data_IF_271875207374
#
_entry.id   IF_271875207374
#
_cell.length_a   1.000
_cell.length_b   1.000
_cell.length_c   1.000
_cell.angle_alpha   90.00
_cell.angle_beta   90.00
_cell.angle_gamma   90.00
#
_symmetry.space_group_name_H-M   'P 1'
#
loop_
_entity.id
_entity.type
_entity.pdbx_description
1 polymer ?
#
# COMPACT_ATOMS: atom_id res chain seq x y z
N UNK A 1 14.88 -5.41 45.55
CA UNK A 1 14.97 -7.49 45.40
C UNK A 1 14.05 -7.77 44.34
N UNK A 2 14.53 -9.04 43.42
CA UNK A 2 14.56 -9.89 42.38
C UNK A 2 12.89 -10.39 42.23
N UNK A 3 12.45 -10.51 41.29
CA UNK A 3 13.07 -11.09 39.99
C UNK A 3 11.87 -10.31 38.70
N UNK A 4 12.65 -9.71 37.55
CA UNK A 4 12.03 -10.05 36.17
C UNK A 4 12.18 -11.83 36.06
N UNK A 5 11.00 -12.08 34.84
CA UNK A 5 11.18 -13.48 34.25
C UNK A 5 11.25 -13.13 33.13
N UNK A 6 12.22 -13.41 32.46
CA UNK A 6 12.74 -13.33 30.88
C UNK A 6 11.65 -14.70 30.48
N UNK A 7 11.07 -14.43 29.18
CA UNK A 7 10.24 -15.43 28.19
C UNK A 7 11.07 -15.60 27.00
N UNK A 8 11.79 -16.62 27.05
CA UNK A 8 12.45 -17.24 25.95
C UNK A 8 11.63 -17.08 24.28
N UNK A 9 11.92 -17.27 23.21
CA UNK A 9 11.45 -17.03 21.95
C UNK A 9 10.63 -18.14 21.87
N UNK A 10 9.68 -18.33 21.08
CA UNK A 10 8.96 -18.99 20.29
C UNK A 10 9.06 -18.63 18.72
N UNK A 11 9.43 -19.35 17.71
CA UNK A 11 9.03 -19.18 16.32
C UNK A 11 7.59 -19.61 16.20
N UNK A 12 6.99 -18.50 15.49
CA UNK A 12 6.20 -19.38 15.30
C UNK A 12 5.46 -19.75 14.20
N UNK A 13 5.35 -20.58 13.56
CA UNK A 13 5.69 -21.02 11.96
C UNK A 13 4.17 -20.72 11.62
N UNK A 14 4.46 -20.14 9.91
CA UNK A 14 3.48 -19.74 9.43
C UNK A 14 2.55 -21.28 8.44
N UNK A 15 1.35 -20.96 9.31
CA UNK A 15 0.60 -22.44 8.92
C UNK A 15 -0.47 -21.42 7.75
N UNK A 16 -0.91 -21.69 6.07
CA UNK A 16 -1.39 -20.96 5.68
C UNK A 16 -2.67 -21.91 5.86
N UNK A 17 -3.49 -21.19 6.58
CA UNK A 17 -5.11 -21.82 6.12
C UNK A 17 -5.71 -21.28 5.45
N UNK A 18 -6.61 -21.97 4.86
CA UNK A 18 -7.75 -22.29 3.62
C UNK A 18 -8.89 -21.03 3.64
N UNK A 19 -9.02 -20.37 3.42
CA UNK A 19 -9.71 -19.65 3.65
C UNK A 19 -11.10 -19.36 2.63
N UNK A 20 -10.49 -19.85 1.51
CA UNK A 20 -11.04 -19.27 -0.34
C UNK A 20 -13.21 -20.47 -0.10
N UNK A 21 -13.35 -21.20 0.83
CA UNK A 21 -13.92 -22.12 0.76
C UNK A 21 -14.94 -21.58 1.35
N UNK A 22 -15.21 -21.26 2.33
CA UNK A 22 -16.80 -20.28 2.65
C UNK A 22 -17.52 -19.12 2.22
N UNK A 23 -16.65 -18.31 1.43
CA UNK A 23 -17.26 -17.23 0.53
C UNK A 23 -18.22 -17.84 -0.56
N UNK A 24 -18.19 -19.08 -1.45
CA UNK A 24 -18.63 -19.33 -2.18
C UNK A 24 -19.90 -20.54 -1.59
N UNK A 25 -19.88 -20.46 -0.44
CA UNK A 25 -20.85 -21.45 0.31
C UNK A 25 -21.84 -19.96 0.31
N UNK A 26 -21.55 -19.17 1.20
CA UNK A 26 -22.51 -18.04 1.11
C UNK A 26 -23.46 -17.55 0.14
N UNK A 27 -22.25 -17.38 -0.77
CA UNK A 27 -23.18 -16.77 -2.04
C UNK A 27 -24.32 -17.87 -2.61
N UNK A 28 -23.91 -19.14 -2.57
CA UNK A 28 -24.88 -20.18 -3.36
C UNK A 28 -26.16 -20.54 -2.07
N UNK A 29 -25.91 -20.05 -1.00
CA UNK A 29 -27.37 -19.82 0.20
C UNK A 29 -28.06 -18.56 -0.17
N UNK A 30 -27.45 -17.87 -0.36
CA UNK A 30 -28.21 -16.40 -0.98
C UNK A 30 -28.88 -16.09 -2.38
N UNK A 31 -28.37 -17.38 -2.91
CA UNK A 31 -29.31 -17.54 -4.51
C UNK A 31 -30.43 -18.61 -4.87
N UNK A 32 -30.76 -19.13 -3.17
CA UNK A 32 -31.79 -20.24 -3.36
C UNK A 32 -33.23 -19.71 -2.55
N UNK A 33 -33.20 -18.56 -2.17
CA UNK A 33 -34.23 -18.08 -1.43
C UNK A 33 -34.91 -16.69 -2.65
N UNK A 34 -34.32 -16.93 -3.84
CA UNK A 34 -34.97 -16.14 -4.93
C UNK A 34 -35.98 -16.79 -5.47
N UNK A 35 -37.29 -16.91 -5.52
CA UNK A 35 -38.13 -17.82 -6.44
C UNK A 35 -38.27 -16.97 -7.86
N UNK A 36 -38.50 -17.47 -9.24
CA UNK A 36 -37.88 -17.41 -10.49
C UNK A 36 -39.07 -16.07 -11.08
N UNK A 37 -39.74 -14.78 -10.93
CA UNK A 37 -40.38 -14.31 -11.78
C UNK A 37 -39.52 -14.25 -12.99
N UNK A 38 -40.33 -14.70 -14.29
CA UNK A 38 -39.64 -14.83 -15.65
C UNK A 38 -39.86 -13.24 -15.89
N UNK A 39 -38.65 -12.84 -16.39
CA UNK A 39 -38.31 -11.62 -16.93
C UNK A 39 -37.38 -11.42 -18.00
N UNK A 40 -37.71 -12.10 -18.94
CA UNK A 40 -36.49 -12.48 -20.62
C UNK A 40 -36.04 -11.31 -20.79
N UNK A 41 -36.82 -9.96 -21.15
CA UNK A 41 -36.39 -8.58 -21.24
C UNK A 41 -35.27 -7.56 -20.89
N UNK A 42 -35.09 -8.04 -19.26
CA UNK A 42 -34.28 -7.20 -18.25
C UNK A 42 -32.65 -8.01 -18.49
N UNK A 43 -32.23 -9.03 -18.92
CA UNK A 43 -31.10 -9.62 -19.05
C UNK A 43 -29.89 -9.08 -19.39
N UNK A 44 -30.35 -8.44 -20.71
CA UNK A 44 -29.44 -7.84 -21.70
C UNK A 44 -29.04 -6.27 -20.98
N UNK A 45 -29.88 -5.76 -20.09
CA UNK A 45 -29.75 -4.09 -19.99
C UNK A 45 -29.11 -4.64 -18.31
N UNK A 46 -29.27 -5.69 -17.51
CA UNK A 46 -28.59 -6.17 -16.47
C UNK A 46 -27.23 -6.30 -16.66
N UNK A 47 -27.04 -6.93 -18.02
CA UNK A 47 -25.37 -7.38 -18.26
C UNK A 47 -24.49 -6.10 -19.17
N UNK A 48 -25.44 -5.32 -19.31
CA UNK A 48 -24.82 -4.05 -20.05
C UNK A 48 -24.45 -2.73 -18.88
N UNK A 49 -25.26 -3.05 -17.84
CA UNK A 49 -24.60 -2.54 -16.98
C UNK A 49 -23.64 -3.03 -15.84
N UNK A 50 -23.77 -3.98 -15.90
CA UNK A 50 -23.00 -4.94 -15.35
C UNK A 50 -21.43 -4.56 -16.05
N UNK A 51 -21.36 -4.07 -17.14
CA UNK A 51 -20.50 -4.43 -17.82
C UNK A 51 -20.12 -2.73 -17.87
N UNK A 52 -20.08 -2.13 -17.98
CA UNK A 52 -20.54 -0.03 -17.32
C UNK A 52 -19.91 0.00 -16.57
N UNK A 53 -20.50 -0.77 -14.99
CA UNK A 53 -19.87 -0.53 -13.49
C UNK A 53 -18.55 -1.43 -13.53
N UNK A 54 -18.39 -2.69 -13.99
CA UNK A 54 -17.17 -3.53 -14.31
C UNK A 54 -16.16 -2.05 -15.36
N UNK A 55 -16.66 -1.81 -15.96
CA UNK A 55 -15.47 -0.78 -16.79
C UNK A 55 -15.54 0.31 -16.18
N UNK A 56 -16.68 0.98 -15.17
CA UNK A 56 -16.11 2.15 -14.27
C UNK A 56 -15.48 1.88 -12.63
N UNK A 57 -15.46 0.67 -12.71
CA UNK A 57 -14.57 0.11 -11.32
C UNK A 57 -12.89 0.25 -12.08
N UNK A 58 -13.18 -0.48 -12.73
CA UNK A 58 -11.62 -0.82 -13.82
C UNK A 58 -10.99 0.81 -14.11
N UNK A 59 -11.49 1.81 -14.43
CA UNK A 59 -11.28 2.92 -14.79
C UNK A 59 -10.93 4.29 -13.51
N UNK A 60 -12.14 3.73 -12.64
CA UNK A 60 -11.78 4.65 -10.98
C UNK A 60 -10.41 3.69 -10.07
N UNK A 61 -10.54 2.18 -10.64
CA UNK A 61 -9.31 1.18 -10.13
C UNK A 61 -7.59 1.85 -10.91
N UNK A 62 -7.90 2.14 -12.31
CA UNK A 62 -6.68 2.53 -12.91
C UNK A 62 -5.95 4.30 -12.40
N UNK A 63 -7.18 4.82 -12.61
CA UNK A 63 -7.20 6.31 -11.91
C UNK A 63 -7.14 6.46 -10.60
N UNK A 64 -7.03 5.56 -9.93
CA UNK A 64 -6.33 5.45 -8.39
C UNK A 64 -5.37 4.95 -8.06
N UNK A 65 -4.83 4.10 -9.00
CA UNK A 65 -3.22 3.91 -9.05
C UNK A 65 -2.60 4.74 -9.96
N UNK A 66 -3.22 5.40 -10.83
CA UNK A 66 -1.85 6.62 -11.58
C UNK A 66 -2.10 7.82 -10.79
N UNK A 67 -3.43 8.07 -10.35
CA UNK A 67 -3.16 9.66 -8.89
C UNK A 67 -2.38 8.93 -7.42
N UNK A 68 -2.13 7.75 -7.61
CA UNK A 68 -1.21 7.37 -5.91
C UNK A 68 0.27 7.40 -6.77
N UNK A 69 0.47 7.01 -8.19
CA UNK A 69 1.62 7.75 -8.96
C UNK A 69 2.68 9.14 -8.88
N UNK A 70 1.42 9.79 -8.88
CA UNK A 70 1.44 11.59 -8.92
C UNK A 70 1.40 12.06 -8.00
N UNK A 71 1.30 11.92 -6.55
CA UNK A 71 1.41 12.55 -5.72
C UNK A 71 2.28 12.22 -4.74
N UNK A 72 3.71 12.06 -5.43
CA UNK A 72 5.20 11.86 -4.34
C UNK A 72 5.91 13.40 -4.72
N UNK A 73 5.45 14.12 -5.89
CA UNK A 73 6.37 15.21 -6.09
C UNK A 73 6.53 16.79 -4.88
N UNK A 74 5.39 16.53 -4.05
CA UNK A 74 5.76 17.52 -2.71
C UNK A 74 6.65 16.95 -1.55
N UNK A 75 8.13 16.90 -1.80
CA UNK A 75 8.91 17.36 -0.81
C UNK A 75 10.26 16.56 -1.27
N UNK A 76 11.10 17.70 -2.11
CA UNK A 76 12.58 17.33 -2.84
C UNK A 76 13.62 17.06 -1.69
N UNK A 77 13.22 16.71 -0.78
CA UNK A 77 14.34 15.34 0.24
C UNK A 77 15.26 14.99 -1.03
N UNK A 78 16.63 15.70 -1.16
CA UNK A 78 17.45 15.25 -1.82
C UNK A 78 18.26 13.97 -0.83
N UNK A 79 17.87 13.08 -0.84
CA UNK A 79 18.45 11.86 -0.55
C UNK A 79 19.97 11.81 -1.63
N UNK A 80 21.45 11.70 -1.11
CA UNK A 80 22.30 11.62 -1.40
C UNK A 80 22.24 10.22 -2.41
N UNK A 81 22.71 10.42 -3.39
CA UNK A 81 22.86 9.28 -4.42
C UNK A 81 23.85 8.47 -4.14
N UNK A 82 23.95 6.91 -3.74
CA UNK A 82 25.73 6.40 -3.40
C UNK A 82 25.38 5.44 -4.32
N UNK A 83 26.01 6.19 -6.15
CA UNK A 83 26.22 4.92 -6.94
C UNK A 83 26.80 3.84 -7.12
N UNK A 84 27.58 3.75 -5.55
CA UNK A 84 28.05 2.23 -5.52
C UNK A 84 27.27 1.13 -5.12
N UNK A 85 26.60 1.50 -4.28
CA UNK A 85 25.80 1.32 -3.17
C UNK A 85 24.26 0.82 -3.92
N UNK A 86 24.25 2.12 -4.75
CA UNK A 86 22.79 1.74 -5.86
C UNK A 86 23.12 1.06 -6.92
N UNK A 87 24.54 0.41 -7.95
CA UNK A 87 24.82 -0.22 -8.50
C UNK A 87 23.90 -1.79 -7.99
N UNK A 88 25.11 -2.01 -6.70
CA UNK A 88 24.53 -3.26 -6.18
C UNK A 88 23.15 -3.41 -5.98
N UNK A 89 22.22 -2.87 -6.19
CA UNK A 89 20.81 -2.59 -5.27
C UNK A 89 20.21 -2.89 -7.39
N UNK A 90 20.57 -2.23 -8.16
CA UNK A 90 20.42 -2.12 -9.27
C UNK A 90 20.32 -4.05 -10.18
N UNK A 91 21.64 -4.27 -9.79
CA UNK A 91 22.34 -5.68 -9.89
C UNK A 91 21.05 -6.72 -9.49
N UNK A 92 21.15 -6.91 -8.31
CA UNK A 92 20.01 -7.54 -7.53
C UNK A 92 18.77 -7.73 -7.88
N UNK A 93 18.11 -6.27 -8.27
CA UNK A 93 17.07 -6.45 -8.82
C UNK A 93 17.01 -6.55 -10.16
N UNK A 94 17.51 -6.91 -11.18
CA UNK A 94 17.73 -7.55 -12.34
C UNK A 94 17.88 -8.60 -12.67
N UNK A 95 18.70 -9.06 -11.99
CA UNK A 95 18.74 -10.87 -11.45
C UNK A 95 17.78 -11.53 -10.64
N UNK A 96 16.86 -10.41 -10.28
CA UNK A 96 15.84 -11.35 -9.78
C UNK A 96 14.52 -11.55 -10.65
N UNK A 97 14.48 -10.36 -11.73
CA UNK A 97 13.65 -10.02 -11.92
C UNK A 97 14.10 -11.47 -13.42
N UNK A 98 15.69 -11.41 -14.11
CA UNK A 98 15.29 -12.58 -14.77
C UNK A 98 15.08 -14.02 -14.03
N UNK A 99 15.18 -14.02 -12.79
CA UNK A 99 14.90 -15.75 -12.25
C UNK A 99 13.57 -15.89 -12.28
N UNK A 100 13.01 -14.76 -12.32
CA UNK A 100 10.77 -14.26 -12.19
C UNK A 100 10.68 -14.46 -13.75
N UNK A 101 11.26 -14.45 -14.83
CA UNK A 101 11.12 -14.78 -16.46
C UNK A 101 10.86 -14.11 -17.11
N UNK A 102 11.24 -12.58 -16.63
CA UNK A 102 11.26 -11.24 -17.00
C UNK A 102 12.13 -10.86 -17.84
N UNK A 103 11.65 -10.71 -19.10
CA UNK A 103 12.49 -9.96 -19.78
C UNK A 103 13.31 -8.50 -19.91
N UNK A 104 14.88 -8.72 -19.55
CA UNK A 104 15.37 -7.41 -19.45
C UNK A 104 16.17 -6.49 -20.05
N UNK A 105 16.07 -7.64 -21.34
CA UNK A 105 16.66 -6.91 -22.32
C UNK A 105 16.21 -6.75 -23.46
N UNK A 106 16.63 -5.29 -24.04
CA UNK A 106 15.48 -4.81 -25.36
C UNK A 106 16.08 -5.75 -26.66
N UNK A 107 16.82 -6.80 -26.23
CA UNK A 107 17.16 -7.61 -27.80
C UNK A 107 15.51 -8.21 -28.11
N UNK A 108 15.02 -8.35 -29.18
CA UNK A 108 14.31 -9.52 -29.73
C UNK A 108 14.83 -11.25 -30.12
N UNK A 109 16.11 -10.97 -30.17
CA UNK A 109 16.76 -12.46 -29.96
C UNK A 109 17.40 -12.76 -29.47
N UNK A 110 16.88 -13.99 -28.87
CA UNK A 110 16.86 -15.08 -27.33
C UNK A 110 18.25 -14.79 -27.55
N UNK A 111 19.17 -15.28 -27.95
CA UNK A 111 20.37 -15.54 -28.23
C UNK A 111 21.28 -14.84 -27.91
N UNK A 112 20.90 -13.41 -28.28
CA UNK A 112 21.40 -12.06 -28.31
C UNK A 112 21.08 -11.64 -26.39
N UNK A 113 20.12 -11.94 -26.13
CA UNK A 113 19.41 -11.54 -24.60
C UNK A 113 20.16 -12.54 -23.59
N UNK A 114 20.48 -14.25 -23.94
CA UNK A 114 21.04 -14.79 -23.12
C UNK A 114 22.13 -14.44 -23.37
N UNK A 115 22.95 -14.14 -24.05
CA UNK A 115 24.50 -13.51 -23.64
C UNK A 115 24.62 -12.39 -22.74
N UNK A 116 23.66 -11.42 -23.21
CA UNK A 116 23.91 -10.10 -22.21
C UNK A 116 23.56 -10.45 -20.93
N UNK A 117 22.53 -11.45 -20.58
CA UNK A 117 22.14 -11.84 -19.38
C UNK A 117 23.40 -12.65 -19.01
N UNK A 118 24.09 -13.53 -19.55
CA UNK A 118 25.30 -14.05 -19.21
C UNK A 118 26.86 -13.23 -18.69
N UNK A 119 26.94 -11.83 -19.41
CA UNK A 119 28.03 -10.74 -19.02
C UNK A 119 27.29 -10.11 -18.32
N UNK A 120 26.08 -10.14 -17.59
CA UNK A 120 25.54 -8.99 -16.16
C UNK A 120 25.87 -10.04 -15.15
N UNK A 121 25.47 -11.08 -15.33
CA UNK A 121 25.99 -12.41 -14.07
C UNK A 121 27.40 -12.42 -13.89
N UNK A 122 28.39 -11.95 -14.51
CA UNK A 122 29.24 -12.25 -14.10
C UNK A 122 30.02 -10.84 -13.39
N UNK A 123 29.28 -9.83 -13.66
CA UNK A 123 29.52 -8.73 -13.22
C UNK A 123 29.42 -8.03 -11.74
N UNK A 124 28.65 -9.03 -11.10
CA UNK A 124 27.90 -8.46 -9.95
C UNK A 124 29.54 -7.45 -9.06
N UNK A 125 30.24 -7.40 -8.81
CA UNK A 125 31.03 -6.63 -8.14
C UNK A 125 31.68 -5.22 -8.90
N UNK A 126 30.91 -4.77 -10.47
CA UNK A 126 31.88 -4.24 -10.63
C UNK A 126 30.53 -2.84 -11.20
N UNK A 127 30.81 -2.34 -10.29
CA UNK A 127 29.58 -1.11 -10.81
C UNK A 127 29.58 -0.39 -11.72
N UNK A 128 30.45 -0.34 -12.27
CA UNK A 128 30.86 0.67 -13.26
C UNK A 128 30.42 0.02 -14.78
N UNK A 129 30.33 -1.44 -14.73
CA UNK A 129 30.26 -1.82 -15.92
C UNK A 129 28.74 -2.28 -15.79
N UNK A 130 28.17 -2.66 -14.70
CA UNK A 130 26.55 -2.63 -14.38
C UNK A 130 25.71 -1.39 -14.87
N UNK A 131 26.56 -0.43 -14.88
CA UNK A 131 25.99 0.86 -15.67
C UNK A 131 25.76 1.16 -17.12
N UNK A 132 27.48 0.62 -17.68
CA UNK A 132 27.03 0.69 -18.88
C UNK A 132 26.37 -0.52 -19.20
N UNK A 133 25.66 -1.44 -18.55
CA UNK A 133 24.80 -3.02 -19.55
C UNK A 133 23.64 -2.24 -19.35
N UNK A 134 23.33 -1.01 -18.20
CA UNK A 134 21.69 -0.83 -18.18
C UNK A 134 21.89 -0.15 -19.40
N UNK A 135 22.63 1.05 -19.67
CA UNK A 135 22.34 1.62 -21.31
C UNK A 135 22.52 1.73 -22.15
N UNK A 136 23.49 -0.20 -22.26
CA UNK A 136 23.47 -0.55 -23.78
C UNK A 136 22.15 -1.66 -24.11
N UNK A 137 21.85 -2.72 -23.36
CA UNK A 137 21.21 -3.50 -23.15
C UNK A 137 19.38 -3.66 -22.51
N UNK A 138 19.67 -2.89 -21.99
CA UNK A 138 18.29 -2.78 -21.03
C UNK A 138 16.85 -2.41 -21.43
N UNK A 139 15.92 -3.72 -21.45
CA UNK A 139 14.61 -2.64 -21.64
C UNK A 139 14.00 -1.35 -20.62
N UNK A 140 13.63 -0.75 -21.59
CA UNK A 140 12.97 0.69 -21.19
C UNK A 140 11.75 0.68 -20.51
N UNK A 141 10.74 -0.41 -20.84
CA UNK A 141 9.86 -0.52 -19.87
C UNK A 141 9.75 -1.07 -18.38
N UNK A 142 11.50 -1.68 -18.19
CA UNK A 142 11.57 -2.22 -16.94
C UNK A 142 12.37 -1.06 -16.50
N UNK A 143 13.31 -0.37 -17.24
CA UNK A 143 14.24 1.21 -16.47
C UNK A 143 13.41 1.94 -15.99
N UNK A 144 12.40 2.11 -16.17
CA UNK A 144 11.71 3.11 -15.34
C UNK A 144 10.62 2.29 -13.89
N UNK A 145 10.30 1.22 -14.13
CA UNK A 145 9.96 0.56 -12.99
C UNK A 145 11.20 0.11 -11.96
N UNK A 146 12.41 0.23 -12.58
CA UNK A 146 13.58 -0.06 -11.95
C UNK A 146 13.86 1.34 -11.15
N UNK A 147 13.71 2.22 -11.77
CA UNK A 147 14.57 3.65 -11.52
C UNK A 147 13.65 4.09 -10.13
N UNK A 148 11.81 3.74 -10.15
CA UNK A 148 11.10 3.84 -9.20
C UNK A 148 11.66 3.41 -7.89
N UNK A 149 11.99 1.87 -7.97
CA UNK A 149 12.48 0.91 -7.19
C UNK A 149 13.70 1.01 -6.31
N UNK A 150 14.54 1.86 -6.97
CA UNK A 150 15.90 2.32 -6.57
C UNK A 150 15.51 3.31 -5.43
N UNK A 151 14.81 4.22 -6.64
CA UNK A 151 14.14 5.61 -5.61
C UNK A 151 13.40 4.97 -4.52
N UNK A 152 12.93 4.16 -3.97
CA UNK A 152 11.98 3.55 -3.01
C UNK A 152 12.98 3.17 -2.12
N UNK A 153 13.83 2.47 -2.26
CA UNK A 153 14.79 1.61 -1.61
C UNK A 153 15.96 2.95 -1.12
N UNK A 154 16.57 3.54 -1.86
CA UNK A 154 17.27 5.20 -1.50
C UNK A 154 16.58 5.25 -0.50
N UNK A 155 15.39 6.03 -0.58
CA UNK A 155 14.05 6.70 0.57
C UNK A 155 13.90 5.92 1.88
N UNK A 156 14.00 4.21 1.60
CA UNK A 156 13.49 3.86 2.67
C UNK A 156 15.27 3.33 3.35
N UNK A 157 16.18 3.23 3.15
CA UNK A 157 17.22 3.47 3.27
C UNK A 157 17.92 4.53 4.57
N UNK A 158 17.76 5.90 4.15
CA UNK A 158 17.89 6.81 4.80
C UNK A 158 16.84 7.09 5.53
N UNK A 159 15.68 6.60 5.73
CA UNK A 159 14.39 6.89 6.25
C UNK A 159 14.10 5.58 7.79
N UNK A 160 14.98 4.75 7.46
CA UNK A 160 15.27 3.65 8.31
C UNK A 160 16.73 3.64 9.80
N UNK A 161 17.16 5.31 9.45
CA UNK A 161 17.92 5.82 10.06
C UNK A 161 17.45 6.81 11.32
N UNK A 162 16.31 7.08 11.07
CA UNK A 162 15.75 8.08 12.63
C UNK A 162 14.26 7.45 12.87
N UNK A 163 13.75 7.26 13.65
CA UNK A 163 12.56 6.78 14.37
C UNK A 163 11.47 7.63 13.57
N UNK A 164 11.39 8.45 13.90
CA UNK A 164 10.57 9.44 12.98
C UNK A 164 9.94 8.90 11.80
N UNK A 165 10.70 9.25 10.83
CA UNK A 165 10.71 9.03 9.25
C UNK A 165 10.55 7.07 8.85
N UNK A 166 10.86 6.34 9.93
CA UNK A 166 10.07 5.01 9.42
C UNK A 166 8.87 4.92 9.20
N UNK A 167 8.44 4.34 8.64
CA UNK A 167 6.89 4.03 8.24
C UNK A 167 6.73 2.47 8.96
N UNK A 168 5.29 2.57 9.14
CA UNK A 168 4.54 0.57 9.43
C UNK A 168 3.43 0.30 8.37
N UNK A 169 3.76 -0.60 8.29
CA UNK A 169 2.79 -1.41 7.39
C UNK A 169 1.42 -1.68 7.92
N UNK A 170 0.69 -1.69 8.05
CA UNK A 170 -0.84 -2.34 9.13
C UNK A 170 -1.82 -2.46 8.03
N UNK A 171 -2.54 -3.54 8.51
CA UNK A 171 -3.52 -4.10 8.03
C UNK A 171 -5.09 -3.64 8.67
N UNK A 172 -5.71 -3.25 7.68
CA UNK A 172 -7.02 -2.55 8.30
C UNK A 172 -8.19 -3.95 7.40
N UNK A 173 -9.51 -3.97 8.14
CA UNK A 173 -10.34 -4.60 8.19
C UNK A 173 -11.11 -3.11 6.64
N UNK A 174 -11.51 -3.78 6.00
CA UNK A 174 -11.88 -3.15 4.43
C UNK A 174 -12.76 -2.26 4.85
N UNK A 175 -13.92 -2.50 5.21
CA UNK A 175 -14.41 -1.22 5.36
C UNK A 175 -14.31 0.16 6.28
N UNK A 176 -13.22 -0.40 7.05
CA UNK A 176 -12.33 0.88 8.46
C UNK A 176 -11.76 1.20 6.97
N UNK A 177 -10.85 1.30 6.17
CA UNK A 177 -10.01 1.41 5.69
C UNK A 177 -10.67 2.64 4.39
N UNK A 178 -11.80 1.87 4.01
CA UNK A 178 -12.84 2.99 3.17
C UNK A 178 -13.33 4.05 3.71
N UNK A 179 -13.56 4.12 4.79
CA UNK A 179 -14.05 5.30 5.76
C UNK A 179 -13.17 6.21 5.87
N UNK A 180 -11.90 5.66 6.58
CA UNK A 180 -10.75 6.42 6.58
C UNK A 180 -10.45 6.99 5.61
N UNK A 181 -9.93 6.39 4.84
CA UNK A 181 -9.97 6.63 3.04
C UNK A 181 -10.58 8.11 2.82
N UNK A 182 -11.22 7.26 2.39
CA UNK A 182 -12.91 8.73 1.73
C UNK A 182 -12.80 10.07 2.96
N UNK A 183 -12.20 9.84 4.13
CA UNK A 183 -12.21 10.91 4.82
C UNK A 183 -11.38 11.70 4.86
N UNK A 184 -10.08 10.64 4.70
CA UNK A 184 -8.49 12.04 4.59
C UNK A 184 -8.72 12.14 2.93
N UNK A 185 -9.62 11.38 2.11
CA UNK A 185 -9.13 12.21 0.53
C UNK A 185 -10.30 13.77 0.67
N UNK A 186 -11.58 13.75 1.79
CA UNK A 186 -12.21 14.70 1.85
C UNK A 186 -11.77 15.78 2.23
N UNK A 187 -10.80 15.72 3.18
CA UNK A 187 -10.26 16.73 3.82
C UNK A 187 -8.87 16.89 3.28
N UNK A 188 -8.38 16.07 2.23
CA UNK A 188 -7.11 16.61 1.22
C UNK A 188 -6.00 16.09 1.90
N UNK A 189 -6.00 15.89 3.21
CA UNK A 189 -4.88 14.76 4.09
C UNK A 189 -4.77 13.13 3.81
N UNK A 190 -3.23 13.33 4.01
CA UNK A 190 -2.84 11.98 3.96
C UNK A 190 -3.69 11.15 5.15
N UNK A 191 -3.39 9.66 4.78
CA UNK A 191 -4.00 8.58 5.95
C UNK A 191 -3.90 8.80 7.37
N UNK A 192 -2.03 9.37 7.80
CA UNK A 192 -1.85 8.90 8.83
C UNK A 192 -2.13 11.17 9.28
N UNK A 193 -2.04 12.26 8.62
CA UNK A 193 -2.34 13.04 9.50
C UNK A 193 -3.72 13.02 9.75
N UNK A 194 -4.85 12.65 9.26
CA UNK A 194 -6.07 12.37 9.46
C UNK A 194 -6.06 11.27 10.87
N UNK A 195 -5.54 10.63 10.91
CA UNK A 195 -5.49 9.34 12.22
C UNK A 195 -5.12 10.32 13.69
N UNK A 196 -4.04 11.40 13.14
CA UNK A 196 -3.95 12.73 14.05
C UNK A 196 -5.04 13.47 14.77
N UNK A 197 -5.60 13.97 13.65
CA UNK A 197 -6.67 14.42 13.64
C UNK A 197 -7.80 14.11 14.57
N UNK A 198 -8.21 12.56 14.34
CA UNK A 198 -9.42 12.00 14.89
C UNK A 198 -8.72 11.70 15.97
N UNK A 199 -7.73 11.26 16.32
CA UNK A 199 -7.23 11.04 17.72
C UNK A 199 -7.34 12.19 18.73
N UNK A 200 -7.46 13.43 18.64
CA UNK A 200 -6.89 14.81 18.85
C UNK A 200 -8.52 14.93 19.00
N UNK A 201 -9.63 15.00 17.85
CA UNK A 201 -10.65 15.59 17.74
C UNK A 201 -11.35 14.69 19.00
N UNK A 202 -11.34 13.42 19.17
CA UNK A 202 -11.35 11.99 20.23
C UNK A 202 -11.11 12.49 21.67
N UNK A 203 -10.10 13.00 22.04
CA UNK A 203 -9.61 13.24 23.11
C UNK A 203 -10.19 15.05 23.52
N UNK A 204 -10.56 16.02 22.40
CA UNK A 204 -10.99 17.26 23.01
C UNK A 204 -12.56 16.93 23.44
N UNK A 205 -13.29 15.93 22.71
CA UNK A 205 -14.56 15.64 22.93
C UNK A 205 -14.96 15.25 24.39
N UNK A 206 -14.07 14.11 24.65
CA UNK A 206 -14.02 14.02 26.32
C UNK A 206 -14.18 14.88 26.97
N UNK A 207 -13.20 15.62 26.94
CA UNK A 207 -13.07 16.95 28.00
C UNK A 207 -13.69 18.04 27.89
N UNK A 208 -14.53 18.45 26.57
CA UNK A 208 -15.67 19.27 26.14
C UNK A 208 -16.59 18.71 27.27
N UNK A 209 -17.27 17.27 27.32
CA UNK A 209 -18.27 16.70 27.84
C UNK A 209 -18.36 16.93 29.17
N UNK A 210 -16.95 16.58 29.75
CA UNK A 210 -16.68 17.00 31.05
C UNK A 210 -16.84 18.20 31.64
N UNK A 211 -16.22 19.10 30.94
CA UNK A 211 -16.82 20.61 31.20
C UNK A 211 -17.84 20.86 31.54
N UNK A 212 -18.51 20.48 30.20
CA UNK A 212 -20.12 20.99 29.86
C UNK A 212 -20.97 20.15 30.81
N UNK A 213 -20.96 18.82 31.02
CA UNK A 213 -21.57 18.50 32.37
C UNK A 213 -21.28 19.23 34.14
N UNK A 214 -19.97 19.55 33.61
CA UNK A 214 -19.64 20.49 35.33
C UNK A 214 -20.44 21.63 35.50
N UNK A 215 -20.40 22.31 34.00
CA UNK A 215 -20.92 23.83 33.90
C UNK A 215 -22.48 23.46 34.19
N UNK A 216 -23.30 22.50 33.57
CA UNK A 216 -24.91 22.46 33.76
C UNK A 216 -24.86 21.87 35.37
N UNK A 217 -23.77 21.13 36.16
CA UNK A 217 -23.89 20.78 37.41
C UNK A 217 -24.23 22.28 38.57
N UNK A 218 -23.34 23.19 37.66
CA UNK A 218 -23.00 24.22 38.69
C UNK A 218 -24.38 24.95 38.41
N UNK A 219 -24.71 25.48 37.15
CA UNK A 219 -25.67 26.18 36.96
C UNK A 219 -26.81 25.39 37.67
N UNK A 220 -27.36 24.62 37.84
CA UNK A 220 -28.22 23.71 38.85
C UNK A 220 -28.34 23.96 40.06
N UNK A 221 -27.00 23.81 40.76
CA UNK A 221 -26.63 24.22 41.96
C UNK A 221 -27.02 25.47 42.22
N UNK A 222 -26.69 26.86 41.46
CA UNK A 222 -27.01 28.27 41.59
C UNK A 222 -28.47 28.23 41.67
N UNK A 223 -29.20 27.68 40.43
CA UNK A 223 -30.64 27.87 40.60
C UNK A 223 -31.22 27.09 41.69
N UNK A 224 -31.23 25.97 42.14
CA UNK A 224 -31.67 25.57 43.19
C UNK A 224 -31.37 26.35 44.51
N UNK A 225 -30.57 27.12 44.96
CA UNK A 225 -30.45 28.02 46.15
C UNK A 225 -31.09 28.93 45.98
N UNK A 226 -31.66 29.64 45.25
CA UNK A 226 -32.53 30.71 45.36
C UNK A 226 -34.09 30.19 45.26
N UNK A 227 -34.41 29.23 45.78
CA UNK A 227 -35.55 28.68 46.50
C UNK A 227 -35.43 28.09 48.01
#
# INVERSE_FOLDING_TARGET
MLPCKSVTGQSIKFSRLKEKRDYTRIMRAAQKESSPIKNEGLSCIRNSLKKRVKKAYFVKKLLFYVECYTVTEEFNMKYQQLENLECGWKWKYLVKKHREGEEITRFLEQSAADEAVNLLLKMENQPVKVQEWIEQCMNPVLENRMKQTIRARRKRHFNAEHQYTRKKSIDLEYLVWQRLAGLAQRRGNTLSETIVQLIEDAEHKEKYASLMSSLKQGLEAMLNKER
#
